data_IF_584448687092
#
_entry.id   IF_584448687092
#
_cell.length_a   1.000
_cell.length_b   1.000
_cell.length_c   1.000
_cell.angle_alpha   90.00
_cell.angle_beta   90.00
_cell.angle_gamma   90.00
#
_symmetry.space_group_name_H-M   'P 1'
#
loop_
_entity.id
_entity.type
_entity.pdbx_description
1 polymer ?
#
# COMPACT_ATOMS: atom_id res chain seq x y z
N UNK A 1 20.04 -25.50 -41.06
CA UNK A 1 19.70 -26.08 -39.49
C UNK A 1 19.48 -24.49 -39.01
N UNK A 2 18.40 -24.48 -38.35
CA UNK A 2 17.53 -22.92 -37.74
C UNK A 2 18.90 -22.16 -37.00
N UNK A 3 18.19 -20.91 -36.73
CA UNK A 3 18.63 -19.82 -36.10
C UNK A 3 18.28 -20.24 -34.86
N UNK A 4 19.15 -19.97 -33.80
CA UNK A 4 19.51 -19.65 -32.33
C UNK A 4 18.17 -18.01 -32.31
N UNK A 5 17.28 -18.02 -31.76
CA UNK A 5 16.85 -16.78 -31.45
C UNK A 5 17.52 -16.31 -30.41
N UNK A 6 18.47 -15.29 -30.60
CA UNK A 6 19.18 -14.56 -28.95
C UNK A 6 18.16 -13.63 -28.63
N UNK A 7 17.42 -14.42 -27.69
CA UNK A 7 16.55 -13.15 -26.55
C UNK A 7 17.65 -12.08 -25.99
N UNK A 8 17.58 -11.53 -26.70
CA UNK A 8 18.51 -9.74 -25.96
C UNK A 8 17.09 -9.09 -25.66
N UNK A 9 16.13 -9.28 -25.25
CA UNK A 9 15.09 -8.22 -24.45
C UNK A 9 16.06 -8.00 -22.93
N UNK A 10 16.59 -6.74 -23.30
CA UNK A 10 16.92 -5.82 -22.08
C UNK A 10 15.88 -6.33 -21.02
N UNK A 11 16.33 -6.50 -19.82
CA UNK A 11 15.96 -6.80 -18.04
C UNK A 11 14.33 -5.69 -18.40
N UNK A 12 14.59 -4.47 -18.51
CA UNK A 12 13.57 -3.67 -18.97
C UNK A 12 12.35 -3.85 -19.92
N UNK A 13 12.51 -4.37 -20.73
CA UNK A 13 11.50 -5.01 -21.68
C UNK A 13 11.02 -6.24 -20.98
N UNK A 14 11.52 -7.58 -20.01
CA UNK A 14 10.97 -8.39 -19.18
C UNK A 14 9.86 -7.87 -18.40
N UNK A 15 10.20 -6.60 -18.15
CA UNK A 15 9.53 -5.87 -16.72
C UNK A 15 7.70 -5.33 -17.43
N UNK A 16 7.79 -5.11 -19.03
CA UNK A 16 6.68 -4.06 -19.42
C UNK A 16 6.10 -5.60 -20.58
N UNK A 17 6.37 -7.03 -20.22
CA UNK A 17 4.99 -7.55 -20.98
C UNK A 17 3.95 -7.29 -21.40
N UNK A 18 3.27 -7.38 -19.78
CA UNK A 18 1.89 -6.90 -20.35
C UNK A 18 1.81 -5.86 -20.03
N UNK A 19 0.20 -5.45 -20.73
CA UNK A 19 0.00 -4.11 -20.53
C UNK A 19 -1.21 -4.25 -18.82
N UNK A 20 -1.08 -3.23 -18.19
CA UNK A 20 -2.38 -3.08 -16.81
C UNK A 20 -3.29 -3.91 -16.94
N UNK A 21 -4.15 -4.64 -16.43
CA UNK A 21 -4.83 -5.17 -16.40
C UNK A 21 -5.23 -6.51 -17.43
N UNK A 22 -3.88 -6.55 -18.62
CA UNK A 22 -4.23 -7.94 -19.05
C UNK A 22 -3.79 -8.98 -18.66
N UNK A 23 -4.90 -10.24 -18.67
CA UNK A 23 -4.88 -11.04 -18.37
C UNK A 23 -4.26 -12.24 -19.19
N UNK A 24 -4.37 -12.21 -20.47
CA UNK A 24 -3.98 -13.27 -21.51
C UNK A 24 -3.18 -14.01 -21.02
N UNK A 25 -2.12 -13.76 -19.99
CA UNK A 25 -0.98 -14.56 -19.90
C UNK A 25 -1.03 -15.29 -18.88
N UNK A 26 -2.10 -14.77 -17.71
CA UNK A 26 -2.52 -15.83 -16.41
C UNK A 26 -3.04 -16.80 -16.64
N UNK A 27 -2.49 -17.92 -15.98
CA UNK A 27 -2.52 -19.09 -15.53
C UNK A 27 -3.81 -18.84 -14.58
N UNK A 28 -4.76 -20.21 -14.91
CA UNK A 28 -6.14 -20.15 -14.31
C UNK A 28 -5.86 -19.35 -13.94
N UNK A 29 -6.44 -17.91 -14.66
CA UNK A 29 -7.08 -16.31 -14.35
C UNK A 29 -8.54 -16.39 -13.97
N UNK A 30 -8.65 -15.68 -12.80
CA UNK A 30 -10.04 -15.45 -12.73
C UNK A 30 -10.86 -14.33 -13.51
N UNK A 31 -11.96 -13.53 -12.96
CA UNK A 31 -12.55 -12.79 -13.76
C UNK A 31 -11.40 -11.72 -13.13
N UNK A 32 -11.66 -10.59 -14.54
CA UNK A 32 -10.92 -9.48 -14.82
C UNK A 32 -11.24 -8.69 -13.54
N UNK A 33 -12.29 -8.23 -12.82
CA UNK A 33 -12.23 -7.74 -12.11
C UNK A 33 -11.57 -8.18 -10.58
N UNK A 34 -11.90 -9.41 -10.44
CA UNK A 34 -11.15 -10.30 -9.38
C UNK A 34 -9.95 -9.98 -9.37
N UNK A 35 -8.78 -9.90 -11.05
CA UNK A 35 -7.86 -10.09 -11.09
C UNK A 35 -7.22 -8.51 -10.57
N UNK A 36 -8.02 -7.72 -11.12
CA UNK A 36 -7.40 -6.39 -10.95
C UNK A 36 -7.58 -6.03 -9.29
N UNK A 37 -8.82 -6.55 -8.23
CA UNK A 37 -8.81 -6.43 -7.15
C UNK A 37 -7.81 -7.02 -6.20
N UNK A 38 -7.02 -8.04 -6.63
CA UNK A 38 -5.73 -8.96 -6.10
C UNK A 38 -4.69 -8.33 -6.26
N UNK A 39 -4.60 -7.35 -7.60
CA UNK A 39 -4.00 -6.32 -8.23
C UNK A 39 -3.46 -5.13 -6.84
N UNK A 40 -4.46 -5.02 -6.66
CA UNK A 40 -4.21 -3.34 -5.95
C UNK A 40 -3.94 -3.76 -4.41
N UNK A 41 -4.84 -4.99 -4.03
CA UNK A 41 -4.33 -5.46 -2.76
C UNK A 41 -2.81 -5.41 -2.41
N UNK A 42 -2.01 -6.44 -3.36
CA UNK A 42 -1.36 -6.72 -3.69
C UNK A 42 -0.13 -5.56 -3.52
N UNK A 43 -0.71 -4.45 -4.16
CA UNK A 43 0.17 -3.19 -4.21
C UNK A 43 0.21 -2.56 -3.11
N UNK A 44 -0.68 -2.27 -2.21
CA UNK A 44 -1.30 -2.12 -0.98
C UNK A 44 -0.29 -2.25 0.10
N UNK A 45 0.09 -4.00 0.13
CA UNK A 45 0.57 -4.39 0.98
C UNK A 45 2.20 -3.83 0.97
N UNK A 46 2.37 -2.93 -0.51
CA UNK A 46 3.89 -2.74 -0.47
C UNK A 46 3.61 -1.37 -0.14
N UNK A 47 2.72 -0.28 0.07
CA UNK A 47 2.37 0.88 0.26
C UNK A 47 2.01 1.59 -0.88
N UNK A 48 1.80 0.94 -2.10
CA UNK A 48 2.04 2.11 -3.00
C UNK A 48 0.28 1.38 -3.91
N UNK A 49 0.08 2.92 -4.58
CA UNK A 49 -0.72 3.29 -4.83
C UNK A 49 -0.98 2.54 -6.78
N UNK A 50 -2.24 2.34 -7.30
CA UNK A 50 -2.53 1.54 -8.25
C UNK A 50 -3.27 2.91 -9.49
N UNK A 51 -3.26 4.37 -8.67
CA UNK A 51 -3.72 5.91 -9.52
C UNK A 51 -2.52 5.68 -10.09
N UNK A 52 -2.54 6.06 -11.27
CA UNK A 52 -1.74 7.22 -11.74
C UNK A 52 -1.61 8.48 -10.99
N UNK A 53 -0.06 8.85 -10.86
CA UNK A 53 0.56 10.01 -10.41
C UNK A 53 1.01 11.09 -10.96
N UNK A 54 1.82 12.01 -10.80
CA UNK A 54 2.26 12.37 -11.40
C UNK A 54 4.04 11.80 -11.11
N UNK A 55 4.15 10.94 -10.09
CA UNK A 55 5.21 9.79 -9.91
C UNK A 55 5.04 8.06 -10.38
N UNK A 56 3.91 8.12 -10.64
CA UNK A 56 3.44 6.97 -11.24
C UNK A 56 2.56 6.77 -12.26
N UNK A 57 3.41 6.56 -13.33
CA UNK A 57 3.19 6.53 -14.85
C UNK A 57 2.29 4.89 -14.97
N UNK A 58 1.62 5.34 -16.03
CA UNK A 58 1.21 4.22 -16.92
C UNK A 58 2.02 2.83 -16.81
N UNK A 59 3.18 3.42 -17.52
CA UNK A 59 4.60 2.17 -17.62
C UNK A 59 4.90 1.87 -16.37
N UNK A 60 4.94 2.58 -15.08
CA UNK A 60 5.02 1.68 -14.02
C UNK A 60 4.20 0.81 -13.51
N UNK A 61 3.20 1.09 -14.23
CA UNK A 61 1.83 0.10 -13.69
C UNK A 61 2.05 -0.84 -14.40
N UNK A 62 2.38 -0.86 -15.69
CA UNK A 62 2.38 -2.39 -16.52
C UNK A 62 3.73 -3.00 -16.04
N UNK A 63 4.72 -2.36 -15.59
CA UNK A 63 5.89 -3.42 -14.49
C UNK A 63 5.20 -3.57 -13.64
N UNK A 64 4.37 -3.20 -12.99
CA UNK A 64 3.83 -3.57 -11.56
C UNK A 64 2.83 -4.66 -11.77
N UNK A 65 2.14 -4.57 -12.94
CA UNK A 65 0.98 -5.59 -13.42
C UNK A 65 2.00 -7.06 -13.88
N UNK A 66 3.37 -7.00 -14.78
CA UNK A 66 4.08 -7.56 -15.03
C UNK A 66 4.43 -8.30 -14.03
N UNK A 67 5.00 -7.99 -13.37
CA UNK A 67 5.64 -8.51 -12.07
C UNK A 67 4.43 -9.70 -11.15
N UNK A 68 3.08 -8.71 -10.90
CA UNK A 68 2.23 -9.69 -10.41
C UNK A 68 1.72 -10.91 -11.35
N UNK A 69 1.50 -10.91 -12.25
CA UNK A 69 1.73 -11.56 -13.21
C UNK A 69 2.22 -12.66 -13.03
N UNK A 70 3.92 -12.04 -13.19
CA UNK A 70 4.95 -13.85 -13.14
C UNK A 70 4.64 -13.99 -11.86
N UNK A 71 4.50 -13.30 -10.82
CA UNK A 71 4.46 -14.45 -9.42
C UNK A 71 3.19 -15.03 -9.25
N UNK A 72 2.40 -14.42 -9.78
CA UNK A 72 0.63 -15.38 -9.78
C UNK A 72 1.16 -16.45 -10.37
N UNK A 73 1.94 -16.72 -11.98
CA UNK A 73 1.94 -18.09 -12.40
C UNK A 73 3.09 -18.84 -11.62
N UNK A 74 3.89 -18.35 -11.61
CA UNK A 74 4.94 -18.89 -10.18
C UNK A 74 4.59 -19.42 -9.07
N UNK A 75 3.81 -18.77 -8.05
CA UNK A 75 2.84 -19.54 -6.91
C UNK A 75 1.83 -20.32 -7.23
N UNK A 76 1.07 -20.38 -8.12
CA UNK A 76 -0.27 -20.66 -8.31
C UNK A 76 -1.23 -19.88 -7.63
N UNK A 77 -2.25 -19.48 -7.51
CA UNK A 77 -3.32 -18.92 -7.26
C UNK A 77 -3.43 -18.81 -6.27
N UNK A 78 -3.72 -20.24 -5.68
CA UNK A 78 -4.26 -20.26 -4.58
C UNK A 78 -3.12 -20.38 -3.29
N UNK A 79 -1.33 -20.28 -3.40
CA UNK A 79 -0.31 -20.34 -2.61
C UNK A 79 -0.44 -18.88 -2.84
N UNK A 80 -0.71 -17.68 -3.82
CA UNK A 80 -0.26 -16.53 -4.39
C UNK A 80 -1.62 -15.58 -2.89
N UNK A 81 -3.08 -16.43 -3.04
CA UNK A 81 -3.78 -15.32 -2.08
C UNK A 81 -3.41 -15.82 -0.98
N UNK A 82 -3.18 -16.98 -0.11
CA UNK A 82 -2.39 -16.88 0.82
C UNK A 82 -1.09 -16.38 1.44
N UNK A 83 0.09 -16.79 0.64
CA UNK A 83 0.44 -15.12 1.09
C UNK A 83 0.25 -14.08 0.99
N UNK A 84 -0.44 -13.68 0.02
CA UNK A 84 -1.22 -12.17 -0.02
C UNK A 84 -2.13 -11.66 1.48
N UNK A 85 -2.91 -12.72 1.77
CA UNK A 85 -3.72 -12.47 3.31
C UNK A 85 -2.71 -12.95 4.83
N UNK A 86 -1.51 -13.05 4.39
CA UNK A 86 -0.69 -13.52 5.22
C UNK A 86 0.34 -11.97 5.51
N UNK A 87 0.39 -11.27 4.55
CA UNK A 87 1.51 -10.15 4.17
C UNK A 87 0.27 -8.70 4.75
N UNK A 88 -1.37 -8.92 4.48
CA UNK A 88 -1.82 -7.99 4.94
C UNK A 88 -2.14 -8.34 6.21
N UNK A 89 -2.17 -9.17 6.72
CA UNK A 89 -2.44 -9.74 8.50
C UNK A 89 -1.43 -8.89 9.13
N UNK A 90 -0.14 -9.19 8.27
CA UNK A 90 1.31 -8.70 8.55
C UNK A 90 1.57 -6.95 8.78
N UNK A 91 0.90 -6.47 7.51
CA UNK A 91 0.65 -4.88 7.40
C UNK A 91 -0.18 -4.30 8.77
N UNK A 92 -1.68 -5.06 8.67
CA UNK A 92 -2.03 -4.24 9.60
C UNK A 92 -1.99 -4.56 10.52
N UNK A 93 -0.72 -5.39 11.55
CA UNK A 93 -1.08 -5.97 12.82
C UNK A 93 0.34 -4.94 13.35
N UNK A 94 1.44 -4.37 12.12
CA UNK A 94 3.02 -3.77 12.17
C UNK A 94 3.40 -3.01 11.33
N UNK A 95 2.34 -2.15 10.87
CA UNK A 95 2.06 -1.10 9.76
C UNK A 95 2.08 0.36 11.16
N UNK A 96 3.47 1.03 11.06
CA UNK A 96 3.46 2.57 11.65
C UNK A 96 2.71 2.92 11.74
N UNK A 97 2.15 3.02 10.15
CA UNK A 97 0.49 3.92 9.33
C UNK A 97 -0.25 3.59 9.77
N UNK A 98 -0.37 2.28 9.50
CA UNK A 98 -2.23 1.92 10.34
C UNK A 98 -2.20 1.97 11.88
N UNK A 99 -1.08 1.73 12.49
CA UNK A 99 -0.54 1.95 14.20
C UNK A 99 -1.35 4.16 13.72
N UNK A 100 -0.80 4.55 13.56
CA UNK A 100 -0.85 5.94 13.49
C UNK A 100 -2.53 6.22 13.02
N UNK A 101 -3.10 5.89 12.22
CA UNK A 101 -4.25 5.96 12.04
C UNK A 101 -5.87 5.18 12.52
N UNK A 102 -5.14 4.54 13.57
CA UNK A 102 -5.90 4.18 14.50
C UNK A 102 -5.85 4.74 15.86
N UNK A 103 -4.76 5.44 16.11
CA UNK A 103 -3.87 6.42 17.30
C UNK A 103 -5.26 7.82 16.98
N UNK A 104 -4.52 8.13 15.67
CA UNK A 104 -5.58 9.10 15.81
C UNK A 104 -6.90 8.73 15.44
N UNK A 105 -7.85 7.71 15.36
CA UNK A 105 -9.30 7.82 15.49
C UNK A 105 -9.52 7.50 16.69
N UNK A 106 -8.75 6.87 18.00
CA UNK A 106 -9.05 6.73 19.13
C UNK A 106 -8.96 8.11 19.55
N UNK A 107 -8.22 8.97 19.34
CA UNK A 107 -7.59 10.27 20.05
C UNK A 107 -9.07 11.13 19.38
N UNK A 108 -9.82 11.20 18.49
CA UNK A 108 -10.95 12.13 18.22
C UNK A 108 -11.97 11.43 18.59
N UNK A 109 -12.69 9.81 18.73
CA UNK A 109 -12.92 9.66 19.79
C UNK A 109 -13.28 9.89 21.19
N UNK A 110 -12.26 10.44 21.41
CA UNK A 110 -11.43 10.79 23.06
C UNK A 110 -12.05 12.37 23.04
N UNK A 111 -12.34 12.87 22.12
CA UNK A 111 -12.56 14.48 21.68
C UNK A 111 -11.02 15.17 21.70
N UNK A 112 -9.87 14.03 21.97
CA UNK A 112 -8.58 14.69 21.83
C UNK A 112 -8.43 16.38 21.02
N UNK A 113 -8.20 17.29 21.28
CA UNK A 113 -7.56 18.58 20.64
C UNK A 113 -6.54 17.97 19.03
N UNK A 114 -5.93 16.84 19.34
CA UNK A 114 -5.12 16.72 18.47
C UNK A 114 -4.08 14.96 18.69
N UNK A 115 -3.88 14.03 17.59
CA UNK A 115 -3.60 12.66 18.29
C UNK A 115 -1.90 12.72 17.67
N UNK A 116 -1.32 11.68 18.61
CA UNK A 116 -0.03 11.47 18.77
C UNK A 116 0.61 11.52 17.82
N UNK A 117 0.12 11.23 16.51
CA UNK A 117 0.68 11.23 15.11
C UNK A 117 0.83 12.43 14.42
N UNK A 118 -0.31 13.24 14.73
CA UNK A 118 -0.30 14.82 14.88
C UNK A 118 1.15 15.55 14.77
N UNK A 119 1.22 15.08 16.18
CA UNK A 119 2.20 15.91 16.89
C UNK A 119 3.79 15.79 16.67
N UNK A 120 4.06 14.04 16.05
CA UNK A 120 5.42 13.55 15.57
C UNK A 120 5.50 13.61 14.46
N UNK A 121 4.68 13.00 13.31
CA UNK A 121 4.83 12.74 11.78
C UNK A 121 3.52 13.55 11.07
N UNK A 122 3.09 14.61 11.86
CA UNK A 122 1.73 15.15 10.68
C UNK A 122 0.58 14.76 9.89
N UNK A 123 -0.07 14.28 10.94
CA UNK A 123 -1.36 13.00 10.47
C UNK A 123 -2.12 13.45 9.63
N UNK A 124 -2.82 13.01 8.09
CA UNK A 124 -3.11 13.76 7.03
C UNK A 124 -4.80 14.11 7.70
N UNK A 125 -5.24 13.03 8.65
CA UNK A 125 -6.39 13.55 8.59
C UNK A 125 -6.73 14.89 9.41
N UNK A 126 -5.76 15.47 10.86
CA UNK A 126 -5.85 16.97 11.16
C UNK A 126 -5.28 17.53 10.12
N UNK A 127 -4.81 17.48 9.43
CA UNK A 127 -4.01 18.14 8.61
C UNK A 127 -5.17 18.66 7.13
N UNK A 128 -5.83 17.90 6.96
CA UNK A 128 -7.51 17.88 6.12
C UNK A 128 -8.11 19.37 7.01
N UNK A 129 -7.83 19.34 7.95
CA UNK A 129 -8.53 20.63 8.83
C UNK A 129 -8.04 21.54 9.28
N UNK A 130 -6.55 22.13 8.82
CA UNK A 130 -6.40 23.23 8.71
C UNK A 130 -5.81 23.02 10.18
N UNK A 131 -5.38 22.31 10.98
CA UNK A 131 -5.46 22.53 12.25
C UNK A 131 -4.00 22.50 12.62
N UNK A 132 -3.17 23.52 13.02
CA UNK A 132 -1.78 23.51 12.64
C UNK A 132 -1.06 22.65 14.23
N UNK A 133 0.03 22.40 13.76
CA UNK A 133 0.94 21.42 14.25
C UNK A 133 1.36 22.28 15.41
N UNK A 134 1.07 21.35 16.53
CA UNK A 134 1.58 22.25 17.95
C UNK A 134 2.82 22.32 18.07
N UNK A 135 3.26 23.38 18.77
CA UNK A 135 4.78 23.87 18.56
C UNK A 135 5.26 22.77 20.29
N UNK A 136 6.28 22.62 20.35
CA UNK A 136 6.95 21.55 21.36
C UNK A 136 6.08 21.89 23.07
N UNK A 137 6.39 23.82 23.49
CA UNK A 137 5.20 23.68 24.41
C UNK A 137 4.07 23.76 24.69
N UNK A 138 3.23 23.80 23.34
CA UNK A 138 1.63 23.49 23.51
C UNK A 138 1.53 22.09 23.23
N UNK A 139 2.50 21.33 22.75
CA UNK A 139 2.64 19.55 23.12
C UNK A 139 2.61 19.51 24.18
N UNK A 140 3.14 20.02 25.33
CA UNK A 140 3.76 19.63 27.00
C UNK A 140 2.69 20.31 27.57
N UNK A 141 1.98 21.13 27.45
CA UNK A 141 0.73 21.74 28.21
C UNK A 141 -0.43 20.40 27.79
N UNK A 142 -0.63 19.94 26.35
CA UNK A 142 -1.71 19.51 25.85
C UNK A 142 -1.86 17.63 26.78
N UNK A 143 -0.16 17.52 26.51
CA UNK A 143 0.16 16.07 27.48
C UNK A 143 0.01 16.36 28.85
N UNK A 144 0.25 17.47 29.44
CA UNK A 144 -0.11 17.51 31.11
C UNK A 144 -1.77 17.46 31.38
N UNK A 145 -2.25 18.27 30.39
CA UNK A 145 -3.97 18.15 29.97
C UNK A 145 -4.15 16.93 30.86
N UNK A 146 -4.31 15.66 29.51
CA UNK A 146 -4.28 14.60 29.38
C UNK A 146 -5.30 14.17 31.16
N UNK A 147 -5.72 14.04 31.75
CA UNK A 147 -6.36 13.29 32.80
C UNK A 147 -5.49 11.53 32.73
N UNK A 148 -4.52 11.48 33.76
CA UNK A 148 -3.95 9.75 33.68
C UNK A 148 -5.29 9.02 34.07
N UNK A 149 -6.70 8.83 34.26
CA UNK A 149 -7.40 8.18 34.39
C UNK A 149 -7.61 6.91 34.14
N UNK A 150 -6.51 5.96 34.59
CA UNK A 150 -6.68 4.29 34.80
C UNK A 150 -6.98 3.69 33.44
N UNK A 151 -5.55 2.57 33.15
CA UNK A 151 -5.70 1.71 32.61
C UNK A 151 -6.58 0.78 33.28
#
# INVERSE_FOLDING_TARGET
MSAQDDDTSTYEETLETWALHDCSAIVDARSQDEMSSLFERFRATLGKTTTVTRTVTIRSLDKAWTAFVNRWNKEGGAAFERMLENREAAYDRLSVLALAAQVCRLSYDLDRQCCFAHFEDGCPRYRRHNLPRPDAAERQRIIEAIPWSVV
#
